data_IF_118533373246
#
_entry.id   IF_118533373246
#
_cell.length_a   1.000
_cell.length_b   1.000
_cell.length_c   1.000
_cell.angle_alpha   90.00
_cell.angle_beta   90.00
_cell.angle_gamma   90.00
#
_symmetry.space_group_name_H-M   'P 1'
#
loop_
_entity.id
_entity.type
_entity.pdbx_description
1 polymer ?
#
# COMPACT_ATOMS: atom_id res chain seq x y z
N UNK A 1 15.92 -23.37 -38.45
CA UNK A 1 15.63 -22.48 -37.70
C UNK A 1 16.34 -21.50 -37.10
N UNK A 2 17.26 -21.53 -36.43
CA UNK A 2 18.17 -20.57 -35.98
C UNK A 2 19.27 -20.68 -37.13
N UNK A 3 19.77 -20.80 -37.29
CA UNK A 3 21.07 -21.14 -38.65
C UNK A 3 20.56 -20.90 -40.23
N UNK A 4 18.79 -20.82 -40.26
CA UNK A 4 18.52 -20.46 -41.70
C UNK A 4 18.16 -19.01 -41.54
N UNK A 5 18.41 -18.26 -40.38
CA UNK A 5 17.79 -16.60 -39.97
C UNK A 5 16.66 -16.67 -40.91
N UNK A 6 15.89 -17.44 -41.01
CA UNK A 6 14.66 -16.83 -41.17
C UNK A 6 13.65 -16.80 -40.44
N UNK A 7 13.23 -15.90 -40.62
CA UNK A 7 11.85 -15.12 -39.80
C UNK A 7 10.64 -16.05 -39.01
N UNK A 8 10.42 -16.06 -40.51
CA UNK A 8 9.33 -17.03 -40.58
C UNK A 8 9.38 -18.95 -39.95
N UNK A 9 10.39 -19.14 -40.40
CA UNK A 9 11.06 -20.33 -39.89
C UNK A 9 11.13 -20.57 -38.21
N UNK A 10 11.34 -19.40 -37.84
CA UNK A 10 12.02 -19.12 -36.31
C UNK A 10 10.39 -19.15 -35.56
N UNK A 11 9.48 -17.94 -36.02
CA UNK A 11 8.43 -18.07 -35.28
C UNK A 11 7.16 -19.21 -35.25
N UNK A 12 7.29 -20.01 -36.69
CA UNK A 12 6.75 -21.30 -37.02
C UNK A 12 6.77 -22.40 -35.56
N UNK A 13 8.41 -22.27 -35.35
CA UNK A 13 9.18 -23.43 -34.41
C UNK A 13 8.66 -22.69 -33.28
N UNK A 14 8.42 -21.29 -32.75
CA UNK A 14 8.04 -20.56 -30.99
C UNK A 14 6.78 -20.65 -31.28
N UNK A 15 6.16 -20.33 -31.89
CA UNK A 15 4.35 -20.92 -31.95
C UNK A 15 4.50 -22.31 -31.84
N UNK A 16 5.12 -23.16 -32.62
CA UNK A 16 4.57 -24.67 -32.56
C UNK A 16 5.03 -24.74 -31.04
N UNK A 17 6.40 -24.16 -30.61
CA UNK A 17 6.62 -25.36 -28.67
C UNK A 17 5.87 -24.29 -27.94
N UNK A 18 5.44 -22.98 -28.29
CA UNK A 18 4.09 -22.37 -27.31
C UNK A 18 2.86 -23.19 -27.22
N UNK A 19 2.36 -23.84 -28.19
CA UNK A 19 0.86 -24.66 -28.58
C UNK A 19 1.27 -25.83 -27.34
N UNK A 20 2.42 -26.62 -28.16
CA UNK A 20 2.32 -28.05 -27.33
C UNK A 20 3.05 -27.78 -26.06
N UNK A 21 3.86 -27.19 -25.49
CA UNK A 21 4.62 -27.40 -24.47
C UNK A 21 3.95 -26.23 -23.28
N UNK A 22 4.17 -27.08 -21.59
CA UNK A 22 3.61 -26.38 -20.91
C UNK A 22 4.33 -24.57 -20.45
N UNK A 23 3.84 -23.60 -20.43
CA UNK A 23 3.84 -22.35 -20.27
C UNK A 23 5.47 -21.88 -19.34
N UNK A 24 6.00 -22.99 -18.40
CA UNK A 24 7.15 -23.13 -18.10
C UNK A 24 8.59 -23.34 -18.88
N UNK A 25 8.02 -24.70 -19.68
CA UNK A 25 9.12 -25.00 -20.79
C UNK A 25 9.19 -24.14 -21.95
N UNK A 26 8.11 -23.38 -22.28
CA UNK A 26 8.24 -22.67 -23.43
C UNK A 26 9.19 -21.53 -22.56
N UNK A 27 9.11 -21.24 -21.34
CA UNK A 27 9.93 -20.20 -20.65
C UNK A 27 11.22 -20.31 -20.89
N UNK A 28 11.73 -21.34 -20.44
CA UNK A 28 13.04 -22.19 -20.08
C UNK A 28 13.36 -21.82 -22.04
N UNK A 29 13.02 -22.28 -23.39
CA UNK A 29 13.02 -22.20 -24.43
C UNK A 29 13.71 -20.80 -25.00
N UNK A 30 12.84 -19.72 -24.43
CA UNK A 30 13.37 -18.46 -24.91
C UNK A 30 13.88 -17.67 -23.98
N UNK A 31 14.49 -18.20 -22.91
CA UNK A 31 15.61 -17.83 -22.32
C UNK A 31 17.13 -18.16 -22.76
N UNK A 32 16.33 -19.29 -23.30
CA UNK A 32 17.43 -20.39 -24.12
C UNK A 32 18.37 -19.26 -24.83
N UNK A 33 17.46 -19.20 -25.71
CA UNK A 33 17.25 -18.28 -27.75
C UNK A 33 16.69 -17.17 -27.39
N UNK A 34 17.54 -16.24 -26.53
CA UNK A 34 17.24 -14.52 -27.11
C UNK A 34 16.81 -13.95 -28.12
N UNK A 35 17.58 -14.38 -29.39
CA UNK A 35 17.61 -13.38 -30.47
C UNK A 35 16.11 -14.19 -31.04
N UNK A 36 16.03 -15.02 -31.11
CA UNK A 36 14.98 -15.67 -31.78
C UNK A 36 13.64 -15.41 -30.94
N UNK A 37 13.29 -15.07 -29.57
CA UNK A 37 12.69 -14.81 -28.89
C UNK A 37 12.38 -13.05 -29.06
N UNK A 38 13.08 -12.21 -29.37
CA UNK A 38 13.36 -10.84 -29.75
C UNK A 38 12.72 -10.63 -31.36
N UNK A 39 13.37 -11.73 -32.16
CA UNK A 39 12.17 -11.81 -33.31
C UNK A 39 10.69 -12.11 -33.58
N UNK A 40 10.85 -13.28 -32.64
CA UNK A 40 8.92 -13.47 -32.34
C UNK A 40 7.97 -12.70 -31.52
N UNK A 41 8.35 -11.34 -30.80
CA UNK A 41 7.83 -10.21 -30.72
C UNK A 41 7.54 -9.31 -31.13
N UNK A 42 8.89 -8.93 -32.04
CA UNK A 42 8.51 -8.19 -33.57
C UNK A 42 7.88 -8.20 -34.43
N UNK A 43 7.31 -9.89 -34.37
CA UNK A 43 6.09 -10.64 -35.20
C UNK A 43 4.92 -10.39 -34.61
N UNK A 44 4.83 -10.29 -33.16
CA UNK A 44 3.82 -10.71 -32.55
C UNK A 44 3.19 -9.11 -32.47
N UNK A 45 3.99 -7.93 -32.06
CA UNK A 45 3.34 -6.57 -32.18
C UNK A 45 3.26 -6.41 -33.83
N UNK A 46 2.86 -6.61 -34.54
CA UNK A 46 2.43 -6.77 -36.06
C UNK A 46 1.42 -6.89 -36.04
N UNK A 47 1.20 -8.44 -36.06
CA UNK A 47 0.08 -9.48 -36.09
C UNK A 47 -0.52 -10.33 -34.88
N UNK A 48 0.01 -9.85 -33.95
CA UNK A 48 -0.98 -10.26 -32.47
C UNK A 48 -0.83 -10.26 -31.18
N UNK A 49 -1.29 -8.58 -31.08
CA UNK A 49 -1.45 -8.05 -29.66
C UNK A 49 -1.61 -8.49 -28.61
N UNK A 50 -2.94 -9.40 -29.12
CA UNK A 50 -3.17 -11.18 -27.55
C UNK A 50 -1.84 -11.55 -27.21
N UNK A 51 -1.28 -12.28 -27.89
CA UNK A 51 -0.32 -12.59 -27.81
C UNK A 51 1.03 -12.18 -27.15
N UNK A 52 1.34 -10.78 -28.03
CA UNK A 52 2.19 -9.79 -26.79
C UNK A 52 1.97 -9.64 -25.62
N UNK A 53 0.47 -9.20 -25.00
CA UNK A 53 0.25 -8.88 -24.06
C UNK A 53 0.42 -10.16 -22.93
N UNK A 54 0.52 -11.06 -23.33
CA UNK A 54 0.41 -12.98 -22.43
C UNK A 54 2.21 -12.80 -22.43
N UNK A 55 2.87 -12.63 -23.72
CA UNK A 55 4.48 -11.86 -23.07
C UNK A 55 4.60 -11.03 -22.48
N UNK A 56 3.81 -10.38 -22.18
CA UNK A 56 4.37 -9.12 -21.50
C UNK A 56 3.60 -9.24 -20.09
N UNK A 57 2.90 -10.24 -19.56
CA UNK A 57 2.50 -10.45 -18.26
C UNK A 57 3.66 -11.88 -17.28
N UNK A 58 4.31 -12.36 -18.28
CA UNK A 58 4.92 -12.86 -17.66
C UNK A 58 6.80 -12.36 -17.07
N UNK A 59 6.99 -10.66 -16.91
CA UNK A 59 7.40 -10.22 -16.84
C UNK A 59 9.03 -10.55 -16.90
N UNK A 60 9.68 -11.71 -18.09
CA UNK A 60 10.86 -12.88 -17.99
C UNK A 60 11.42 -11.78 -19.71
N UNK A 61 10.31 -11.22 -20.49
CA UNK A 61 10.30 -11.56 -21.98
C UNK A 61 10.82 -10.29 -22.17
N UNK A 62 10.34 -8.97 -21.99
CA UNK A 62 10.12 -7.53 -22.26
C UNK A 62 11.16 -7.05 -22.27
N UNK A 63 12.41 -8.00 -21.94
CA UNK A 63 13.80 -7.47 -21.47
C UNK A 63 14.23 -7.26 -23.09
N UNK A 64 14.08 -8.35 -23.73
CA UNK A 64 15.11 -9.54 -24.89
C UNK A 64 14.45 -8.38 -25.81
N UNK A 65 12.95 -8.22 -25.71
CA UNK A 65 12.03 -8.19 -26.76
C UNK A 65 13.22 -6.44 -27.37
N UNK A 66 12.68 -5.51 -26.17
CA UNK A 66 13.04 -4.16 -26.61
C UNK A 66 14.69 -3.56 -26.62
N UNK A 67 15.30 -4.82 -25.86
CA UNK A 67 17.16 -4.79 -25.89
C UNK A 67 17.42 -4.94 -27.78
N UNK A 68 16.34 -5.31 -28.64
CA UNK A 68 16.49 -5.48 -29.66
C UNK A 68 15.60 -4.64 -30.62
N UNK A 69 15.20 -3.77 -30.08
CA UNK A 69 13.56 -3.37 -30.65
C UNK A 69 13.45 -1.44 -30.68
N UNK A 70 14.08 -1.20 -29.43
CA UNK A 70 14.47 0.48 -28.95
C UNK A 70 15.43 0.69 -29.57
N UNK A 71 15.99 1.74 -30.67
CA UNK A 71 16.75 2.61 -30.91
C UNK A 71 16.98 4.07 -30.39
N UNK A 72 16.01 4.12 -29.14
CA UNK A 72 16.62 5.09 -27.92
C UNK A 72 16.65 4.54 -26.66
N UNK A 73 18.62 5.23 -26.44
CA UNK A 73 18.80 4.77 -25.36
C UNK A 73 18.02 5.22 -24.11
N UNK A 74 16.98 6.15 -24.10
CA UNK A 74 16.42 6.26 -23.07
C UNK A 74 15.06 5.44 -22.58
N UNK A 75 14.48 5.21 -23.80
CA UNK A 75 13.43 3.79 -23.51
C UNK A 75 13.96 2.60 -23.57
N UNK A 76 15.26 1.97 -23.68
CA UNK A 76 15.88 0.74 -23.44
C UNK A 76 16.20 0.67 -21.87
N UNK A 77 16.50 1.91 -21.38
CA UNK A 77 16.62 2.03 -19.68
C UNK A 77 15.69 1.93 -18.68
N UNK A 78 14.35 2.82 -19.24
CA UNK A 78 13.65 2.29 -18.32
C UNK A 78 13.07 1.22 -18.28
N UNK A 79 13.05 0.56 -19.89
CA UNK A 79 12.61 -0.86 -19.89
C UNK A 79 13.48 -1.50 -18.98
N UNK A 80 14.76 -2.21 -18.93
CA UNK A 80 15.47 -2.07 -18.11
C UNK A 80 14.91 -2.66 -16.54
N UNK A 81 14.74 -1.31 -16.16
CA UNK A 81 14.59 -1.05 -15.24
C UNK A 81 12.75 -1.78 -14.49
N UNK A 82 11.78 -1.50 -15.70
CA UNK A 82 11.23 -2.54 -15.32
C UNK A 82 11.04 -3.83 -14.93
N UNK A 83 11.99 -4.52 -15.93
CA UNK A 83 12.15 -5.58 -15.69
C UNK A 83 12.76 -5.99 -14.49
N UNK A 84 14.08 -5.30 -13.35
CA UNK A 84 14.69 -5.29 -12.63
C UNK A 84 13.60 -5.29 -11.38
N UNK A 85 12.64 -4.09 -11.46
CA UNK A 85 11.50 -4.43 -10.82
C UNK A 85 10.51 -5.34 -10.47
N UNK A 86 10.48 -6.23 -11.64
CA UNK A 86 9.68 -7.09 -11.84
C UNK A 86 10.12 -8.26 -10.91
N UNK A 87 11.20 -8.80 -11.37
CA UNK A 87 12.25 -9.65 -10.98
C UNK A 87 12.23 -9.45 -9.38
N UNK A 88 12.68 -8.19 -8.66
CA UNK A 88 12.52 -7.60 -7.19
C UNK A 88 11.10 -8.32 -6.71
N UNK A 89 10.01 -8.21 -7.88
CA UNK A 89 8.64 -8.47 -7.03
C UNK A 89 8.48 -10.02 -6.70
N UNK A 90 8.86 -11.10 -7.53
CA UNK A 90 9.00 -11.71 -7.93
C UNK A 90 9.64 -12.83 -7.03
N UNK A 91 11.24 -12.14 -6.74
CA UNK A 91 11.58 -13.28 -5.50
C UNK A 91 11.29 -12.92 -4.03
N UNK A 92 10.56 -13.71 -3.86
CA UNK A 92 9.42 -13.75 -2.91
C UNK A 92 10.29 -13.73 -1.51
N UNK A 93 10.73 -14.46 -0.85
CA UNK A 93 11.80 -13.85 0.48
C UNK A 93 13.14 -14.17 0.53
N UNK A 94 13.47 -14.32 -0.52
CA UNK A 94 15.14 -13.80 -1.03
C UNK A 94 15.81 -12.51 -1.04
N UNK A 95 16.32 -11.99 -0.05
CA UNK A 95 16.34 -10.56 -0.12
C UNK A 95 17.82 -10.03 -0.87
N UNK A 96 18.62 -10.88 -0.82
CA UNK A 96 19.64 -11.07 -1.22
C UNK A 96 19.61 -10.54 -3.19
N UNK A 97 18.72 -11.64 -3.75
CA UNK A 97 17.90 -11.25 -5.11
C UNK A 97 17.12 -10.24 -4.74
N UNK A 98 16.49 -9.75 -4.00
CA UNK A 98 15.30 -8.26 -4.21
C UNK A 98 16.67 -7.11 -4.12
N UNK A 99 17.55 -7.61 -3.36
CA UNK A 99 18.36 -6.00 -3.33
C UNK A 99 19.04 -5.81 -4.59
N UNK A 100 19.46 -6.92 -4.82
CA UNK A 100 20.10 -6.83 -6.35
C UNK A 100 19.25 -6.50 -7.46
N UNK A 101 18.46 -6.75 -7.58
CA UNK A 101 17.41 -6.71 -8.61
C UNK A 101 16.86 -5.16 -8.53
N UNK A 102 16.74 -4.98 -7.63
CA UNK A 102 16.42 -3.01 -6.80
C UNK A 102 17.79 -2.13 -7.25
N UNK A 103 18.71 -2.57 -6.98
CA UNK A 103 19.99 -2.30 -7.98
C UNK A 103 20.44 -2.08 -9.31
N UNK A 104 19.83 -3.15 -10.33
CA UNK A 104 19.73 -3.20 -11.35
C UNK A 104 18.75 -2.32 -11.58
N UNK A 105 17.65 -1.99 -11.32
CA UNK A 105 16.39 -1.10 -11.39
C UNK A 105 16.97 0.28 -11.07
N UNK A 106 17.73 0.65 -10.72
CA UNK A 106 18.08 2.15 -9.91
C UNK A 106 19.54 2.24 -10.69
N UNK A 107 20.15 1.32 -11.23
CA UNK A 107 21.17 1.80 -12.36
C UNK A 107 20.54 2.33 -14.01
N UNK A 108 19.48 1.25 -14.20
CA UNK A 108 18.26 1.19 -15.31
C UNK A 108 17.63 2.71 -15.09
N UNK A 109 17.27 3.00 -14.18
CA UNK A 109 16.33 4.36 -13.80
C UNK A 109 17.40 5.92 -14.01
N UNK A 110 18.38 5.69 -13.58
CA UNK A 110 19.87 6.82 -13.86
C UNK A 110 20.01 6.92 -15.23
N UNK A 111 20.31 5.99 -16.47
CA UNK A 111 20.45 5.78 -17.37
C UNK A 111 19.64 6.31 -18.44
N UNK A 112 18.28 6.37 -17.94
CA UNK A 112 17.32 6.70 -18.59
C UNK A 112 17.04 8.15 -18.17
N UNK A 113 17.55 8.68 -17.15
CA UNK A 113 17.30 10.12 -16.59
C UNK A 113 16.01 10.59 -16.21
N UNK A 114 15.73 9.48 -15.47
CA UNK A 114 14.02 9.58 -14.48
C UNK A 114 14.11 10.36 -13.75
N UNK A 115 13.67 11.22 -13.11
CA UNK A 115 12.79 11.78 -12.30
C UNK A 115 13.59 11.16 -10.73
N UNK A 116 13.87 12.23 -10.06
CA UNK A 116 14.49 11.59 -8.69
C UNK A 116 13.91 10.97 -7.86
N UNK A 117 12.39 11.29 -8.00
CA UNK A 117 11.23 10.34 -7.09
C UNK A 117 11.36 8.74 -6.86
N UNK A 118 11.58 8.14 -8.07
CA UNK A 118 11.94 6.88 -8.15
C UNK A 118 12.86 6.00 -7.76
N UNK A 119 14.35 6.74 -8.21
CA UNK A 119 15.27 6.64 -7.54
C UNK A 119 15.29 6.65 -6.11
N UNK A 120 14.82 7.28 -5.08
CA UNK A 120 14.39 7.75 -3.91
C UNK A 120 13.75 6.90 -3.55
N UNK A 121 12.84 6.26 -4.24
CA UNK A 121 11.48 5.03 -4.09
C UNK A 121 12.42 4.03 -3.99
N UNK A 122 13.07 3.60 -4.26
CA UNK A 122 13.82 2.38 -4.71
C UNK A 122 14.92 2.32 -3.07
N UNK A 123 15.62 3.49 -3.30
CA UNK A 123 16.61 3.57 -1.93
C UNK A 123 16.22 3.38 -0.70
N UNK A 124 14.32 3.93 -0.67
CA UNK A 124 13.88 3.76 0.75
C UNK A 124 12.84 2.35 0.68
N UNK A 125 13.23 1.53 -0.34
CA UNK A 125 12.55 0.36 -0.23
C UNK A 125 13.39 -0.96 -0.21
N UNK A 126 15.09 -0.68 -0.40
CA UNK A 126 16.37 -1.10 -0.38
C UNK A 126 16.59 -1.22 1.41
N UNK A 127 16.32 0.43 1.86
CA UNK A 127 16.12 0.60 3.82
C UNK A 127 15.12 0.11 4.40
N UNK A 128 13.99 -0.45 3.62
CA UNK A 128 13.09 -1.18 4.78
C UNK A 128 13.97 -3.01 4.77
N UNK A 129 14.01 -3.48 3.31
CA UNK A 129 14.34 -4.85 3.08
C UNK A 129 15.73 -4.99 4.42
N UNK A 130 16.76 -4.27 4.47
CA UNK A 130 17.39 -4.37 5.16
C UNK A 130 17.00 -4.01 6.29
N UNK A 131 16.48 -3.54 7.07
CA UNK A 131 15.90 -3.11 8.48
C UNK A 131 14.81 -4.41 8.99
N UNK A 132 14.06 -4.74 7.81
CA UNK A 132 13.79 -6.42 7.86
C UNK A 132 14.22 -7.45 8.15
N UNK A 133 15.64 -7.52 7.78
CA UNK A 133 16.50 -8.75 7.79
C UNK A 133 17.12 -8.29 8.95
N UNK A 134 17.03 -7.64 9.95
CA UNK A 134 17.91 -7.45 10.95
C UNK A 134 16.76 -7.87 12.26
N UNK A 135 15.36 -7.07 11.52
CA UNK A 135 13.95 -7.45 13.06
C UNK A 135 13.97 -9.10 13.04
N UNK A 136 14.40 -9.19 11.58
CA UNK A 136 14.39 -11.66 11.54
C UNK A 136 14.70 -12.01 12.15
N UNK A 137 16.20 -11.20 12.33
CA UNK A 137 17.36 -11.76 13.61
C UNK A 137 16.73 -12.39 14.72
N UNK A 138 15.63 -11.52 15.29
CA UNK A 138 15.35 -11.09 16.65
C UNK A 138 14.00 -11.65 16.55
N UNK A 139 13.56 -11.44 15.87
CA UNK A 139 11.99 -11.91 15.31
C UNK A 139 11.24 -12.63 14.36
N UNK A 140 12.39 -13.79 14.20
CA UNK A 140 12.41 -14.95 12.87
C UNK A 140 10.62 -15.60 12.87
N UNK A 141 9.89 -15.41 13.80
CA UNK A 141 8.49 -15.77 13.71
C UNK A 141 7.80 -15.14 12.81
N UNK A 142 7.75 -13.53 12.51
CA UNK A 142 7.17 -12.62 11.60
C UNK A 142 7.17 -12.70 10.52
N UNK A 143 8.11 -12.79 9.82
CA UNK A 143 8.42 -13.23 8.31
C UNK A 143 8.05 -11.96 7.80
N UNK A 144 8.70 -10.56 8.01
CA UNK A 144 8.67 -9.36 7.79
C UNK A 144 9.25 -8.98 6.47
N UNK A 145 10.14 -10.11 5.86
CA UNK A 145 11.12 -9.58 4.55
C UNK A 145 9.22 -8.99 3.31
N UNK A 146 9.79 -8.37 2.43
CA UNK A 146 9.26 -7.63 1.34
C UNK A 146 7.86 -7.66 2.05
N UNK A 147 7.18 -7.24 2.50
CA UNK A 147 6.09 -6.79 3.65
C UNK A 147 5.88 -5.11 3.72
N UNK A 148 4.98 -4.62 3.49
CA UNK A 148 5.14 -2.87 3.28
C UNK A 148 5.00 -2.39 4.85
N UNK A 149 6.12 -1.31 4.67
CA UNK A 149 6.68 -0.71 6.11
C UNK A 149 5.50 -0.65 6.80
N UNK A 150 4.04 -0.16 6.68
CA UNK A 150 2.82 0.14 7.40
C UNK A 150 2.93 -1.06 8.34
N UNK A 151 2.91 -2.22 7.23
CA UNK A 151 2.41 -3.49 7.99
C UNK A 151 3.43 -4.21 8.73
N UNK A 152 4.84 -3.76 8.31
CA UNK A 152 5.93 -4.42 9.52
C UNK A 152 5.81 -3.38 10.94
N UNK A 153 5.57 -2.59 10.70
CA UNK A 153 5.29 -1.24 11.73
C UNK A 153 4.10 -2.07 12.83
N UNK A 154 2.99 -2.15 12.29
CA UNK A 154 1.77 -2.41 12.75
C UNK A 154 1.84 -4.10 13.62
N UNK A 155 2.63 -4.58 12.74
CA UNK A 155 3.14 -6.13 13.83
C UNK A 155 4.25 -5.77 14.54
N UNK A 156 5.19 -5.12 14.78
CA UNK A 156 5.88 -4.54 15.55
C UNK A 156 5.87 -3.70 16.76
N UNK A 157 5.24 -2.85 16.92
CA UNK A 157 3.98 -2.12 17.45
C UNK A 157 3.87 -2.85 19.16
N UNK A 158 3.02 -4.20 18.97
CA UNK A 158 2.56 -4.76 19.80
C UNK A 158 3.88 -5.80 20.50
N UNK A 159 4.89 -5.75 20.05
CA UNK A 159 6.69 -6.44 20.75
C UNK A 159 7.42 -5.95 20.88
N UNK A 160 7.90 -4.89 19.86
CA UNK A 160 9.49 -4.00 20.30
C UNK A 160 8.13 -2.50 20.19
N UNK A 161 7.86 -1.79 20.66
CA UNK A 161 7.28 -0.24 20.37
C UNK A 161 8.71 0.72 20.56
N UNK A 162 9.68 0.26 20.98
CA UNK A 162 10.91 0.88 20.88
C UNK A 162 11.91 1.38 19.36
N UNK A 163 11.81 -0.41 19.17
CA UNK A 163 11.90 -0.56 17.57
C UNK A 163 11.02 -0.40 16.85
N UNK A 164 9.92 -0.38 16.98
CA UNK A 164 8.99 0.26 15.67
C UNK A 164 9.29 1.68 16.20
N UNK A 165 9.19 3.38 17.34
CA UNK A 165 9.47 3.88 17.22
C UNK A 165 10.73 4.46 16.55
N UNK A 166 11.82 3.46 16.61
CA UNK A 166 13.15 4.04 15.83
C UNK A 166 12.89 3.67 14.41
N UNK A 167 12.44 2.85 14.18
CA UNK A 167 12.25 3.17 12.30
C UNK A 167 11.83 3.94 11.40
N UNK A 168 9.96 4.26 12.27
CA UNK A 168 9.33 4.97 11.90
C UNK A 168 10.21 6.46 11.67
N UNK A 169 10.69 7.02 12.69
CA UNK A 169 11.71 8.07 12.66
C UNK A 169 12.80 8.21 11.37
N UNK A 170 13.25 6.84 11.47
CA UNK A 170 14.74 6.70 10.56
C UNK A 170 14.36 6.56 8.98
N UNK A 171 13.31 5.95 8.92
CA UNK A 171 12.56 6.11 7.19
C UNK A 171 11.51 7.35 7.35
N UNK A 172 11.25 8.13 8.53
CA UNK A 172 10.46 9.48 7.91
C UNK A 172 8.94 8.92 7.50
N UNK A 173 8.66 8.06 8.28
CA UNK A 173 7.30 7.22 8.08
C UNK A 173 6.42 8.52 8.46
N UNK A 174 5.07 9.01 7.92
CA UNK A 174 4.40 9.75 8.30
C UNK A 174 3.86 9.93 9.81
N UNK A 175 4.15 10.60 10.86
CA UNK A 175 3.85 11.22 12.17
C UNK A 175 2.67 10.84 12.56
N UNK A 176 2.08 11.52 11.97
CA UNK A 176 0.19 11.24 12.46
C UNK A 176 -0.37 10.40 12.07
N UNK A 177 -0.30 9.03 10.87
CA UNK A 177 -0.82 7.96 10.52
C UNK A 177 0.15 7.29 11.73
N UNK A 178 1.34 7.20 12.22
CA UNK A 178 2.08 6.57 13.18
C UNK A 178 1.48 6.39 14.43
N UNK A 179 1.01 8.02 14.91
CA UNK A 179 0.42 7.90 16.32
C UNK A 179 -0.95 7.22 16.25
N UNK A 180 -1.33 7.72 14.65
CA UNK A 180 -3.33 7.14 14.89
C UNK A 180 -2.75 5.12 14.64
N UNK A 181 -2.21 4.68 14.55
CA UNK A 181 -1.82 2.94 14.52
C UNK A 181 -1.21 2.52 15.78
N UNK A 182 -0.53 3.67 16.64
CA UNK A 182 -0.13 2.90 17.77
C UNK A 182 -1.59 3.63 18.87
N UNK A 183 -2.16 4.27 18.86
CA UNK A 183 -3.64 5.19 19.47
C UNK A 183 -4.65 3.83 19.73
N UNK A 184 -4.71 3.23 17.84
CA UNK A 184 -5.38 1.86 17.71
C UNK A 184 -5.11 1.01 18.84
N UNK A 185 -3.60 0.42 18.58
CA UNK A 185 -3.06 -0.93 19.35
C UNK A 185 -3.52 -0.34 21.21
N UNK A 186 -2.85 1.11 21.45
CA UNK A 186 -2.95 1.19 22.88
C UNK A 186 -4.60 0.75 23.21
N UNK A 187 -5.55 1.36 22.57
CA UNK A 187 -7.13 1.40 22.60
C UNK A 187 -7.49 0.31 22.59
N UNK A 188 -7.22 -0.96 21.91
CA UNK A 188 -7.22 -1.97 21.39
C UNK A 188 -7.06 -2.89 22.72
N UNK A 189 -6.31 -2.52 23.93
CA UNK A 189 -5.20 -3.57 24.70
C UNK A 189 -5.47 -2.54 26.12
N UNK A 190 -6.59 -2.00 25.83
CA UNK A 190 -7.32 -1.25 27.49
C UNK A 190 -6.32 -0.13 27.81
N UNK A 191 -5.15 0.12 27.27
CA UNK A 191 -3.78 1.22 27.56
C UNK A 191 -4.25 2.32 27.56
N UNK A 192 -5.29 3.12 28.36
CA UNK A 192 -5.81 4.41 28.20
C UNK A 192 -4.84 5.59 28.28
N UNK A 193 -4.13 5.04 29.48
CA UNK A 193 -3.28 6.08 30.37
C UNK A 193 -1.81 6.04 29.64
N UNK A 194 -1.57 5.17 28.86
CA UNK A 194 -0.31 5.44 27.85
C UNK A 194 -1.31 6.30 26.90
N UNK A 195 -1.93 6.05 26.35
CA UNK A 195 -2.58 7.00 25.10
C UNK A 195 -2.55 8.02 25.35
N UNK A 196 -2.95 8.68 26.63
CA UNK A 196 -3.00 10.14 26.91
C UNK A 196 -1.77 10.80 27.44
N UNK A 197 -0.50 10.05 27.51
CA UNK A 197 0.56 10.21 28.08
C UNK A 197 1.30 10.29 26.52
N UNK A 198 1.22 9.77 25.62
CA UNK A 198 1.39 9.62 24.10
C UNK A 198 0.90 10.59 23.28
N UNK A 199 -0.57 11.08 23.77
CA UNK A 199 -0.99 12.32 23.04
C UNK A 199 -0.51 13.33 23.73
N UNK A 200 -0.21 13.69 25.23
CA UNK A 200 -0.03 14.92 25.13
C UNK A 200 1.89 15.21 24.83
N UNK A 201 2.28 14.00 24.71
CA UNK A 201 3.79 14.16 23.98
C UNK A 201 3.90 14.74 22.61
N UNK A 202 2.56 14.29 21.84
CA UNK A 202 2.88 14.56 20.66
C UNK A 202 2.51 15.74 19.43
N UNK A 203 3.45 15.95 18.74
CA UNK A 203 3.67 17.53 18.15
C UNK A 203 2.39 17.92 17.59
N UNK A 204 1.98 19.20 17.47
CA UNK A 204 0.27 19.42 17.76
C UNK A 204 -0.13 19.31 15.74
N UNK A 205 0.92 19.32 15.40
CA UNK A 205 0.43 18.74 13.84
C UNK A 205 0.46 17.00 13.30
N UNK A 206 0.95 16.32 14.43
CA UNK A 206 0.88 14.99 14.41
C UNK A 206 -0.45 14.31 15.24
N UNK A 207 -1.02 15.40 16.05
CA UNK A 207 -2.02 15.20 17.19
C UNK A 207 -2.85 14.80 16.89
N UNK A 208 -3.73 13.68 17.07
CA UNK A 208 -5.64 13.22 16.74
C UNK A 208 -6.11 14.20 17.40
N UNK A 209 -7.00 14.66 16.13
CA UNK A 209 -8.56 15.14 16.79
C UNK A 209 -9.14 14.68 18.21
N UNK A 210 -9.61 15.30 19.04
CA UNK A 210 -10.63 14.71 19.66
C UNK A 210 -11.51 13.50 19.35
N UNK A 211 -12.09 13.79 18.47
CA UNK A 211 -13.50 13.31 17.87
C UNK A 211 -12.65 11.87 16.88
N UNK A 212 -11.28 11.51 16.73
CA UNK A 212 -10.98 10.68 15.89
C UNK A 212 -10.70 10.02 17.33
N UNK A 213 -10.07 10.24 18.49
CA UNK A 213 -9.48 8.84 19.58
C UNK A 213 -10.96 8.57 20.34
N UNK A 214 -11.63 9.63 20.42
CA UNK A 214 -13.07 9.14 20.28
C UNK A 214 -13.70 7.78 19.76
N UNK A 215 -13.38 7.68 18.12
CA UNK A 215 -13.27 6.77 16.87
C UNK A 215 -12.94 5.67 17.44
N UNK A 216 -11.51 5.67 17.80
CA UNK A 216 -10.82 4.52 18.11
C UNK A 216 -11.16 3.99 19.28
N UNK A 217 -11.67 4.25 20.27
CA UNK A 217 -11.75 4.11 21.81
C UNK A 217 -13.25 3.28 21.55
N UNK A 218 -14.09 3.93 20.86
CA UNK A 218 -15.61 2.95 20.14
C UNK A 218 -15.34 1.94 19.87
N UNK A 219 -14.61 2.16 18.78
CA UNK A 219 -14.53 0.90 17.80
C UNK A 219 -13.59 0.04 18.51
N UNK A 220 -12.94 0.24 19.67
CA UNK A 220 -12.37 -0.89 20.50
C UNK A 220 -13.53 -1.67 21.67
N UNK A 221 -14.52 -1.38 21.31
CA UNK A 221 -15.59 -1.87 22.56
C UNK A 221 -15.67 -0.74 23.99
N UNK A 222 -15.14 -0.10 24.11
CA UNK A 222 -14.94 1.08 25.21
C UNK A 222 -15.94 2.05 24.91
N UNK A 223 -17.20 2.34 24.99
CA UNK A 223 -17.86 3.13 25.03
C UNK A 223 -17.71 4.19 26.46
N UNK A 224 -17.68 3.74 27.85
CA UNK A 224 -17.32 4.71 28.65
C UNK A 224 -16.49 5.45 28.88
N UNK A 225 -15.34 4.95 28.33
CA UNK A 225 -14.19 5.60 28.37
C UNK A 225 -13.95 6.30 27.01
N UNK A 226 -15.02 6.03 26.18
CA UNK A 226 -14.55 7.18 25.14
C UNK A 226 -15.26 8.14 25.24
N UNK A 227 -16.49 8.58 26.25
CA UNK A 227 -17.12 9.69 26.77
C UNK A 227 -16.17 10.60 27.43
N UNK A 228 -15.21 10.25 28.23
CA UNK A 228 -14.70 11.06 28.88
C UNK A 228 -13.63 12.14 28.08
N UNK A 229 -13.49 11.83 26.78
CA UNK A 229 -13.19 12.78 26.18
C UNK A 229 -14.00 13.57 25.68
N UNK A 230 -15.31 14.00 25.52
CA UNK A 230 -16.64 14.64 24.97
C UNK A 230 -15.79 15.93 25.48
N UNK A 231 -15.44 16.53 26.56
CA UNK A 231 -15.16 17.44 27.00
C UNK A 231 -14.28 18.36 26.30
N UNK A 232 -13.49 17.34 25.83
CA UNK A 232 -12.11 18.15 25.08
C UNK A 232 -12.79 18.79 23.87
N UNK A 233 -14.17 18.04 23.14
CA UNK A 233 -14.37 18.60 21.71
C UNK A 233 -15.56 19.50 21.89
N UNK A 234 -15.21 20.54 20.73
CA UNK A 234 -15.87 21.95 20.64
C UNK A 234 -16.45 22.22 19.26
N UNK A 235 -17.69 22.38 19.45
CA UNK A 235 -18.22 22.96 18.63
C UNK A 235 -18.93 21.94 17.27
N UNK A 236 -18.37 21.47 15.40
CA UNK A 236 -18.41 20.50 14.82
C UNK A 236 -17.44 19.59 15.17
N UNK A 237 -16.65 19.23 16.07
CA UNK A 237 -16.05 18.37 16.61
C UNK A 237 -17.00 17.70 17.45
N UNK A 238 -17.30 18.34 18.56
CA UNK A 238 -18.45 17.73 19.13
C UNK A 238 -19.74 17.07 18.56
N UNK A 239 -20.00 17.48 17.51
CA UNK A 239 -20.91 16.47 16.83
C UNK A 239 -20.74 15.19 16.17
N UNK A 240 -19.32 15.51 15.30
CA UNK A 240 -18.95 14.44 15.18
C UNK A 240 -18.08 13.23 16.30
N UNK A 241 -17.88 13.95 17.23
CA UNK A 241 -17.90 13.01 18.17
C UNK A 241 -18.85 12.18 18.88
N UNK A 242 -20.09 12.54 18.81
CA UNK A 242 -21.36 12.18 19.04
C UNK A 242 -21.64 11.12 18.78
N UNK A 243 -21.52 11.50 17.11
CA UNK A 243 -21.94 10.58 15.62
C UNK A 243 -20.73 9.38 16.21
N UNK A 244 -19.25 9.78 16.09
CA UNK A 244 -18.62 8.29 16.58
C UNK A 244 -19.29 7.73 17.57
N UNK A 245 -19.76 7.68 18.57
CA UNK A 245 -20.83 7.22 19.60
C UNK A 245 -21.74 6.37 19.31
N UNK A 246 -22.16 6.92 18.62
CA UNK A 246 -22.92 6.55 17.49
C UNK A 246 -24.51 6.68 18.72
N UNK A 247 -24.58 8.00 19.05
CA UNK A 247 -25.25 9.28 19.83
C UNK A 247 -26.07 10.26 19.41
N UNK A 248 -26.76 9.85 17.87
CA UNK A 248 -27.27 10.79 16.85
C UNK A 248 -28.16 11.35 17.57
N UNK A 249 -28.94 11.50 18.46
CA UNK A 249 -29.55 12.45 18.79
C UNK A 249 -29.09 13.67 19.56
N UNK A 250 -27.98 13.00 20.58
CA UNK A 250 -27.18 14.41 21.41
C UNK A 250 -26.05 15.23 19.67
N UNK A 251 -25.98 14.06 18.74
CA UNK A 251 -25.11 15.00 17.46
C UNK A 251 -26.18 16.01 17.13
N UNK A 252 -27.33 15.49 16.50
CA UNK A 252 -28.83 16.33 16.28
C UNK A 252 -28.60 17.79 16.89
N UNK A 253 -28.62 17.36 18.62
CA UNK A 253 -29.15 18.55 19.58
C UNK A 253 -27.62 19.38 19.68
N UNK A 254 -26.53 18.95 19.51
CA UNK A 254 -25.34 20.03 19.28
C UNK A 254 -25.52 20.80 17.99
N UNK A 255 -25.93 19.95 16.74
CA UNK A 255 -25.81 20.41 15.87
C UNK A 255 -26.93 22.02 15.50
N UNK A 256 -27.99 21.49 16.12
CA UNK A 256 -29.57 22.59 16.10
C UNK A 256 -28.36 23.77 17.34
N UNK A 257 -27.87 23.65 17.87
CA UNK A 257 -27.25 24.83 18.99
C UNK A 257 -25.97 25.12 18.47
N UNK A 258 -25.48 24.94 17.06
CA UNK A 258 -24.41 25.21 16.00
C UNK A 258 -25.17 26.23 14.87
N UNK A 259 -27.07 26.10 15.12
CA UNK A 259 -27.42 26.37 13.53
C UNK A 259 -27.46 26.21 12.29
N UNK A 260 -26.58 24.65 12.43
CA UNK A 260 -26.17 24.22 11.25
C UNK A 260 -27.34 22.82 11.05
N UNK A 261 -28.36 22.97 9.63
CA UNK A 261 -28.97 22.25 9.28
C UNK A 261 -29.01 21.22 8.53
N UNK A 262 -28.12 21.53 7.70
CA UNK A 262 -27.29 19.97 7.05
C UNK A 262 -26.65 19.30 7.98
N UNK A 263 -25.94 19.57 8.98
CA UNK A 263 -25.61 18.62 9.87
C UNK A 263 -26.68 17.87 10.95
N UNK A 264 -27.59 18.51 11.31
CA UNK A 264 -28.54 17.27 11.27
C UNK A 264 -29.76 16.45 10.50
N UNK A 265 -29.45 17.20 9.66
CA UNK A 265 -29.78 16.58 8.27
C UNK A 265 -29.19 14.98 8.04
N UNK A 266 -27.94 15.15 8.22
CA UNK A 266 -26.80 14.13 8.28
C UNK A 266 -26.81 13.53 9.57
N UNK A 267 -27.07 13.65 10.83
CA UNK A 267 -27.37 12.77 11.63
C UNK A 267 -28.05 11.72 11.33
N UNK A 268 -29.65 12.20 11.22
CA UNK A 268 -30.49 11.59 10.77
C UNK A 268 -30.20 10.65 9.99
N UNK A 269 -29.86 10.65 8.94
CA UNK A 269 -29.00 9.76 7.75
C UNK A 269 -28.53 8.65 8.30
N UNK A 270 -27.19 9.14 9.08
CA UNK A 270 -26.64 8.27 9.83
C UNK A 270 -27.45 7.29 10.55
N UNK A 271 -28.37 7.85 11.46
CA UNK A 271 -28.96 6.89 12.15
C UNK A 271 -29.92 5.69 11.36
N UNK A 272 -30.65 6.38 10.23
CA UNK A 272 -31.07 5.36 9.88
C UNK A 272 -30.08 4.43 8.70
N UNK A 273 -29.06 4.72 8.24
CA UNK A 273 -28.11 3.57 7.54
C UNK A 273 -27.63 2.73 8.53
N UNK A 274 -27.59 3.19 10.01
CA UNK A 274 -26.93 2.30 11.32
C UNK A 274 -28.30 1.40 11.76
N UNK A 275 -29.68 1.53 11.03
CA UNK A 275 -30.66 0.54 11.46
C UNK A 275 -31.07 0.89 12.51
N UNK A 276 -31.08 2.28 13.36
CA UNK A 276 -31.66 2.76 14.72
C UNK A 276 -32.69 3.87 14.79
N UNK A 277 -33.53 3.05 13.71
CA UNK A 277 -34.98 3.98 13.54
C UNK A 277 -35.72 4.63 14.68
N UNK A 278 -35.40 4.44 15.66
CA UNK A 278 -35.77 5.06 17.04
C UNK A 278 -34.91 6.25 17.29
N UNK A 279 -34.32 6.34 17.13
CA UNK A 279 -32.81 7.71 17.07
C UNK A 279 -33.83 8.31 15.71
N UNK A 280 -33.38 7.99 15.06
CA UNK A 280 -33.98 8.74 13.51
C UNK A 280 -35.69 8.95 13.80
N UNK A 281 -36.03 8.41 14.37
CA UNK A 281 -37.47 9.49 14.47
C UNK A 281 -37.58 10.37 15.33
N UNK A 282 -36.93 10.05 16.47
CA UNK A 282 -36.69 11.25 17.72
C UNK A 282 -36.06 12.53 16.72
N UNK A 283 -34.86 12.29 16.18
CA UNK A 283 -34.26 13.26 15.18
C UNK A 283 -35.77 13.91 14.55
N UNK A 284 -36.03 13.73 14.21
CA UNK A 284 -37.37 13.57 12.71
C UNK A 284 -38.10 14.42 13.90
N UNK A 285 -38.95 14.51 14.93
CA UNK A 285 -39.84 14.55 15.83
C UNK A 285 -39.28 16.04 16.61
N UNK A 286 -38.33 16.04 16.71
CA UNK A 286 -37.70 17.39 17.60
C UNK A 286 -37.50 18.60 16.25
N UNK A 287 -36.73 18.57 15.02
CA UNK A 287 -36.23 19.20 14.45
C UNK A 287 -37.06 19.07 13.12
N UNK A 288 -38.47 18.60 13.28
CA UNK A 288 -38.89 18.69 11.92
C UNK A 288 -40.08 19.92 12.07
N UNK A 289 -38.81 21.05 11.36
CA UNK A 289 -39.76 22.81 11.23
C UNK A 289 -38.92 23.48 10.41
#
# INVERSE_FOLDING_TARGET
ALESRDPDLIYLCLLHIHAKRPKDEYSQVLKKYPAAAAQYAIYCKEHNKRMLEELQVSGNYLFIIFEHLSKDPTEHSLYLAMGHLSSAKEAKADLDRKIASLEGAERSLKMAGVDDNALVNIAIQKQILMVQKELEKTHQHLNLIGKPLKTTLEMLIPLDQAAADKIARELKFNEKFYTRMKAVFLASNAKYEELDKMLSKTKRNASLAPDQIIKIINDSGNKPEAEKWLPRCQGRTKVKAHINLKDFVQAATVAHQLGDFDLIAKCHKLAQQAGDTAQANEITSRYAS
#
